data_IF_827095269787
#
_entry.id   IF_827095269787
#
_cell.length_a   1.000
_cell.length_b   1.000
_cell.length_c   1.000
_cell.angle_alpha   90.00
_cell.angle_beta   90.00
_cell.angle_gamma   90.00
#
_symmetry.space_group_name_H-M   'P 1'
#
loop_
_entity.id
_entity.type
_entity.pdbx_description
1 polymer ?
#
# COMPACT_ATOMS: atom_id res chain seq x y z
N UNK A 1 -11.83 17.98 66.37
CA UNK A 1 -12.05 16.38 65.82
C UNK A 1 -12.45 16.99 64.36
N UNK A 2 -12.67 17.62 63.96
CA UNK A 2 -13.40 17.60 62.09
C UNK A 2 -12.13 17.77 61.87
N UNK A 3 -11.00 18.82 62.04
CA UNK A 3 -9.82 19.05 61.17
C UNK A 3 -9.04 17.71 61.25
N UNK A 4 -8.73 16.96 61.76
CA UNK A 4 -7.85 15.61 62.11
C UNK A 4 -8.81 14.65 60.73
N UNK A 5 -10.24 14.87 60.63
CA UNK A 5 -10.86 14.06 59.17
C UNK A 5 -10.69 13.95 58.20
N UNK A 6 -10.47 15.46 58.10
CA UNK A 6 -10.21 15.92 56.74
C UNK A 6 -8.96 15.61 56.06
N UNK A 7 -8.04 15.59 56.76
CA UNK A 7 -6.68 15.18 56.63
C UNK A 7 -6.76 13.67 56.19
N UNK A 8 -7.19 12.33 57.09
CA UNK A 8 -7.23 11.23 56.88
C UNK A 8 -8.32 11.09 55.52
N UNK A 9 -8.98 11.79 54.99
CA UNK A 9 -9.68 11.42 54.07
C UNK A 9 -8.93 11.91 52.52
N UNK A 10 -8.03 13.17 52.70
CA UNK A 10 -7.09 13.70 51.76
C UNK A 10 -5.93 12.86 51.55
N UNK A 11 -5.48 11.75 52.35
CA UNK A 11 -4.56 10.84 52.48
C UNK A 11 -5.21 9.29 51.27
N UNK A 12 -6.04 9.49 51.37
CA UNK A 12 -6.97 8.16 50.20
C UNK A 12 -6.85 8.40 49.09
N UNK A 13 -7.13 9.87 48.94
CA UNK A 13 -6.85 10.05 47.10
C UNK A 13 -6.15 9.88 46.95
N UNK A 14 -4.78 10.01 47.72
CA UNK A 14 -3.24 9.83 46.60
C UNK A 14 -3.04 8.29 46.01
N UNK A 15 -4.11 7.67 46.63
CA UNK A 15 -2.90 6.16 46.25
C UNK A 15 -3.86 5.48 44.69
N UNK A 16 -4.40 6.16 44.16
CA UNK A 16 -5.18 5.56 43.06
C UNK A 16 -4.53 5.99 41.67
N UNK A 17 -3.13 6.16 42.11
CA UNK A 17 -2.27 5.71 40.57
C UNK A 17 -1.77 4.54 40.10
N UNK A 18 -3.14 4.60 39.39
CA UNK A 18 -3.60 3.11 38.14
C UNK A 18 -2.44 3.31 37.37
N UNK A 19 -0.77 2.36 37.31
CA UNK A 19 -0.46 2.28 36.44
C UNK A 19 -1.13 1.60 35.23
N UNK A 20 -1.63 2.23 34.27
CA UNK A 20 -2.17 1.61 33.02
C UNK A 20 -0.87 0.90 32.24
N UNK A 21 -0.55 -0.57 32.73
CA UNK A 21 0.46 -1.11 31.56
C UNK A 21 -0.65 -0.67 30.80
N UNK A 22 -0.11 -0.44 29.57
CA UNK A 22 0.20 -0.29 28.11
C UNK A 22 0.39 -1.70 27.92
N UNK A 23 -0.37 -2.79 28.35
CA UNK A 23 0.01 -4.71 28.12
C UNK A 23 -0.17 -4.42 25.94
N UNK A 24 1.32 -3.78 25.94
CA UNK A 24 1.64 -3.96 24.77
C UNK A 24 1.78 -5.70 24.55
N UNK A 25 0.34 -6.42 23.83
CA UNK A 25 0.77 -7.60 23.81
C UNK A 25 1.40 -7.29 22.58
N UNK A 26 2.72 -7.96 22.63
CA UNK A 26 3.67 -8.09 21.50
C UNK A 26 2.96 -9.83 20.27
N UNK A 27 2.91 -9.47 19.48
CA UNK A 27 2.48 -10.40 18.52
C UNK A 27 2.82 -11.91 18.49
N UNK A 28 2.47 -12.51 19.25
CA UNK A 28 3.04 -14.11 19.79
C UNK A 28 2.65 -14.57 17.98
N UNK A 29 4.22 -14.80 17.53
CA UNK A 29 4.25 -15.79 16.32
C UNK A 29 4.64 -16.76 16.49
N UNK A 30 3.26 -17.48 15.39
CA UNK A 30 2.97 -19.09 15.93
C UNK A 30 4.30 -19.92 14.98
N UNK A 31 5.26 -19.92 15.69
CA UNK A 31 6.64 -20.64 15.41
C UNK A 31 6.10 -22.41 14.46
N UNK A 32 4.83 -22.88 14.53
CA UNK A 32 4.63 -24.07 14.17
C UNK A 32 3.65 -23.61 12.34
N UNK A 33 3.67 -22.69 12.10
CA UNK A 33 2.28 -22.78 11.04
C UNK A 33 3.62 -22.21 9.64
N UNK A 34 3.47 -23.56 9.00
CA UNK A 34 4.46 -23.61 7.42
C UNK A 34 3.91 -22.04 6.64
N UNK A 35 4.83 -21.22 6.00
CA UNK A 35 4.58 -20.77 5.18
C UNK A 35 3.46 -20.50 3.97
N UNK A 36 3.27 -22.02 3.31
CA UNK A 36 1.80 -22.34 3.07
C UNK A 36 0.80 -21.85 3.60
N UNK A 37 0.55 -22.69 4.80
CA UNK A 37 -0.47 -22.03 5.56
C UNK A 37 -0.82 -20.68 5.71
N UNK A 38 0.37 -19.62 6.14
CA UNK A 38 0.33 -18.50 6.06
C UNK A 38 0.48 -17.67 4.85
N UNK A 39 0.67 -18.16 3.97
CA UNK A 39 0.17 -17.54 2.16
C UNK A 39 -1.45 -17.67 2.00
N UNK A 40 -1.73 -18.89 2.26
CA UNK A 40 -3.16 -19.16 2.26
C UNK A 40 -3.93 -18.43 3.10
N UNK A 41 -3.61 -17.97 4.15
CA UNK A 41 -4.52 -17.15 4.88
C UNK A 41 -4.63 -16.13 4.36
N UNK A 42 -3.31 -15.37 4.60
CA UNK A 42 -2.53 -14.13 3.45
C UNK A 42 -4.06 -14.11 2.47
N UNK A 43 -4.20 -15.15 1.44
CA UNK A 43 -4.89 -14.84 0.20
C UNK A 43 -6.41 -15.12 0.40
N UNK A 44 -7.01 -15.43 1.64
CA UNK A 44 -8.46 -15.68 2.30
C UNK A 44 -8.72 -13.89 2.72
N UNK A 45 -7.50 -13.40 3.10
CA UNK A 45 -7.39 -11.65 3.50
C UNK A 45 -7.83 -10.69 2.53
N UNK A 46 -7.95 -11.54 0.70
CA UNK A 46 -8.70 -10.15 0.24
C UNK A 46 -9.62 -9.89 0.03
N UNK A 47 -9.82 -8.67 -0.30
CA UNK A 47 -10.73 -7.50 -0.15
C UNK A 47 -11.76 -7.99 -1.57
N UNK A 48 -13.20 -8.07 -0.74
CA UNK A 48 -14.16 -8.38 -2.04
C UNK A 48 -14.68 -7.10 -2.48
N UNK A 49 -15.24 -6.70 -3.72
CA UNK A 49 -15.83 -5.03 -4.01
C UNK A 49 -16.10 -5.84 -5.41
N UNK A 50 -16.51 -4.68 -6.22
CA UNK A 50 -16.95 -4.65 -7.55
C UNK A 50 -16.18 -3.44 -7.66
N UNK A 51 -16.90 -2.29 -6.81
CA UNK A 51 -16.28 -0.40 -7.31
C UNK A 51 -15.69 -0.24 -5.88
N UNK A 52 -14.31 0.33 -6.05
CA UNK A 52 -13.93 1.18 -4.77
C UNK A 52 -13.80 3.16 -5.02
N UNK A 53 -14.34 3.72 -4.37
CA UNK A 53 -14.24 5.53 -4.74
C UNK A 53 -13.19 5.49 -3.08
N UNK A 54 -12.23 6.48 -3.27
CA UNK A 54 -11.42 6.87 -2.68
C UNK A 54 -11.08 8.63 -2.88
N UNK A 55 -10.58 8.99 -1.50
CA UNK A 55 -10.07 10.56 -1.96
C UNK A 55 -8.49 9.93 -1.36
N UNK A 56 -7.86 10.27 -2.43
CA UNK A 56 -6.14 10.02 -2.07
C UNK A 56 -5.51 11.03 -2.25
N UNK A 57 -4.45 10.84 -1.08
CA UNK A 57 -3.40 12.10 -0.54
C UNK A 57 -2.28 11.32 -1.18
N UNK A 58 -1.93 12.19 -1.58
CA UNK A 58 -0.36 11.35 -2.80
C UNK A 58 0.86 12.87 -1.92
N UNK A 59 2.22 11.68 -1.58
CA UNK A 59 3.04 12.92 -1.37
C UNK A 59 4.21 11.97 -2.15
N UNK A 60 4.76 13.10 -3.67
CA UNK A 60 6.08 12.25 -3.87
C UNK A 60 6.94 12.72 -3.40
N UNK A 61 8.13 12.60 -3.15
CA UNK A 61 9.71 13.07 -2.59
C UNK A 61 10.63 12.39 -3.59
N UNK A 62 11.37 13.38 -4.06
CA UNK A 62 12.43 13.00 -5.03
C UNK A 62 13.67 13.52 -4.23
N UNK A 63 14.54 12.95 -3.54
CA UNK A 63 16.06 13.88 -3.12
C UNK A 63 15.06 15.18 -2.08
N UNK A 64 15.23 16.01 -2.55
CA UNK A 64 15.11 16.97 -1.07
C UNK A 64 13.66 17.86 -1.88
N UNK A 65 13.16 17.50 -2.90
CA UNK A 65 11.85 18.05 -3.39
C UNK A 65 10.77 17.14 -2.88
N UNK A 66 9.60 17.29 -2.58
CA UNK A 66 8.33 17.39 -1.96
C UNK A 66 7.46 17.63 -2.70
N UNK A 67 6.27 16.72 -3.19
CA UNK A 67 5.14 17.61 -3.65
C UNK A 67 3.75 16.91 -2.95
N UNK A 68 2.65 17.33 -2.84
CA UNK A 68 1.53 16.76 -2.17
C UNK A 68 0.34 16.88 -3.15
N UNK A 69 -0.22 16.24 -3.33
CA UNK A 69 -1.52 16.39 -4.07
C UNK A 69 -2.61 15.51 -3.62
N UNK A 70 -3.89 15.75 -3.49
CA UNK A 70 -5.43 15.87 -3.34
C UNK A 70 -5.79 14.96 -4.45
N UNK A 71 -6.13 13.62 -4.80
CA UNK A 71 -6.90 13.11 -5.59
C UNK A 71 -7.91 12.05 -5.84
N UNK A 72 -8.80 12.07 -6.95
CA UNK A 72 -9.96 11.29 -6.75
C UNK A 72 -9.38 9.80 -7.32
N UNK A 73 -9.45 8.50 -6.31
CA UNK A 73 -9.23 7.51 -6.44
C UNK A 73 -10.37 6.71 -7.39
N UNK A 74 -10.89 6.18 -8.02
CA UNK A 74 -11.61 5.28 -8.67
C UNK A 74 -11.34 4.19 -8.96
N UNK A 75 -11.65 2.93 -8.89
CA UNK A 75 -11.65 1.76 -9.17
C UNK A 75 -12.38 1.19 -9.57
N UNK A 76 -12.86 -0.08 -10.63
CA UNK A 76 -13.81 -1.13 -11.26
C UNK A 76 -12.80 -2.26 -11.31
N UNK A 77 -13.43 -3.44 -10.07
CA UNK A 77 -11.90 -4.64 -9.76
C UNK A 77 -11.82 -5.23 -10.95
N UNK A 78 -10.86 -5.42 -11.37
CA UNK A 78 -10.09 -6.37 -12.33
C UNK A 78 -9.99 -5.91 -13.93
N UNK A 79 -10.89 -4.02 -13.87
CA UNK A 79 -10.96 -3.83 -14.90
C UNK A 79 -10.87 -1.98 -15.38
N UNK A 80 -10.67 -1.29 -14.23
CA UNK A 80 -10.06 -0.06 -14.20
C UNK A 80 -9.51 0.90 -13.05
N UNK A 81 -8.36 1.37 -12.67
CA UNK A 81 -7.93 2.19 -12.36
C UNK A 81 -8.21 3.81 -12.57
N UNK A 82 -9.14 4.63 -11.94
CA UNK A 82 -8.84 6.03 -12.46
C UNK A 82 -8.30 6.97 -11.48
N UNK A 83 -7.39 7.81 -12.09
CA UNK A 83 -7.45 9.02 -10.83
C UNK A 83 -7.38 10.19 -11.42
N UNK A 84 -7.75 11.38 -10.90
CA UNK A 84 -8.67 12.72 -11.23
C UNK A 84 -7.68 13.35 -10.35
N UNK A 85 -6.41 14.23 -10.69
CA UNK A 85 -6.03 15.12 -10.22
C UNK A 85 -5.98 16.58 -10.20
N UNK A 86 -5.92 17.42 -9.29
CA UNK A 86 -6.20 19.50 -9.95
C UNK A 86 -7.63 19.42 -10.38
N UNK A 87 -8.67 19.71 -9.61
CA UNK A 87 -9.66 19.87 -10.58
C UNK A 87 -9.87 19.64 -11.67
N UNK A 88 -9.61 18.61 -12.50
CA UNK A 88 -9.68 17.73 -13.61
C UNK A 88 -8.80 18.25 -14.65
N UNK A 89 -8.00 18.96 -14.30
CA UNK A 89 -6.79 19.32 -14.85
C UNK A 89 -5.63 18.15 -15.42
N UNK A 90 -5.12 17.00 -14.80
CA UNK A 90 -4.55 15.54 -14.74
C UNK A 90 -5.64 14.16 -14.72
N UNK A 91 -5.71 13.37 -15.48
CA UNK A 91 -6.30 12.16 -15.02
C UNK A 91 -5.63 11.27 -15.64
N UNK A 92 -5.50 10.06 -14.44
CA UNK A 92 -4.80 8.70 -15.50
C UNK A 92 -6.08 7.81 -15.53
N UNK A 93 -5.98 6.95 -16.82
CA UNK A 93 -6.65 5.49 -16.86
C UNK A 93 -5.85 4.15 -17.11
N UNK A 94 -5.85 3.44 -16.59
CA UNK A 94 -5.44 2.37 -16.39
C UNK A 94 -6.21 1.29 -16.69
N UNK A 95 -6.11 0.49 -17.54
CA UNK A 95 -6.67 -0.77 -17.71
C UNK A 95 -6.12 -2.14 -18.01
N UNK A 96 -6.90 -3.16 -17.83
CA UNK A 96 -5.53 -4.31 -18.13
C UNK A 96 -4.61 -4.41 -19.87
N UNK A 97 -4.87 -3.58 -20.83
CA UNK A 97 -4.67 -3.56 -22.30
C UNK A 97 -3.66 -2.14 -22.22
N UNK A 98 -3.74 -1.03 -21.38
CA UNK A 98 -3.09 0.09 -21.35
C UNK A 98 -3.34 0.84 -20.28
N UNK A 99 -1.85 2.00 -20.38
CA UNK A 99 -2.25 2.73 -19.46
C UNK A 99 -2.30 4.51 -20.42
N UNK A 100 -3.03 5.31 -19.79
CA UNK A 100 -3.74 6.75 -20.73
C UNK A 100 -3.51 7.62 -19.46
N UNK A 101 -3.35 8.78 -19.88
CA UNK A 101 -2.89 10.05 -18.94
C UNK A 101 -3.07 11.18 -19.74
N UNK A 102 -3.68 12.14 -19.18
CA UNK A 102 -3.10 13.69 -19.90
C UNK A 102 -2.93 14.54 -18.95
N UNK A 103 -2.42 15.62 -19.62
CA UNK A 103 -1.90 16.86 -18.55
C UNK A 103 -2.27 18.22 -19.13
N UNK A 104 -3.78 18.65 -19.09
CA UNK A 104 -4.03 19.83 -19.46
C UNK A 104 -3.28 21.30 -18.91
N UNK A 105 -2.60 21.15 -18.12
CA UNK A 105 -1.75 22.36 -17.79
C UNK A 105 -0.32 22.53 -18.57
N UNK A 106 0.52 21.48 -19.17
CA UNK A 106 1.37 21.28 -20.17
C UNK A 106 0.75 20.47 -21.47
N UNK A 107 -0.69 20.84 -21.92
CA UNK A 107 -0.81 20.22 -22.63
C UNK A 107 -0.01 18.75 -23.60
N UNK A 108 -0.06 17.95 -22.79
CA UNK A 108 0.62 16.67 -22.86
C UNK A 108 -0.37 15.48 -22.43
N UNK A 109 0.02 14.30 -23.24
CA UNK A 109 -0.48 13.27 -22.91
C UNK A 109 -0.07 12.04 -23.08
N UNK A 110 -0.47 11.30 -22.44
CA UNK A 110 0.68 9.30 -22.67
C UNK A 110 -0.39 8.55 -23.02
N UNK A 111 -0.80 7.70 -24.21
CA UNK A 111 -1.31 6.62 -24.51
C UNK A 111 -0.93 5.51 -25.05
N UNK A 112 -0.33 4.64 -23.84
CA UNK A 112 0.61 3.02 -24.32
C UNK A 112 0.35 2.31 -23.21
N UNK A 113 1.11 1.34 -23.06
CA UNK A 113 1.33 0.57 -22.15
C UNK A 113 1.98 0.62 -20.65
N UNK A 114 2.26 -0.36 -20.29
CA UNK A 114 3.05 -0.25 -19.08
C UNK A 114 4.29 0.15 -18.68
N UNK A 115 4.87 0.68 -19.84
CA UNK A 115 6.22 0.81 -19.91
C UNK A 115 6.22 1.56 -19.03
N UNK A 116 5.83 3.02 -18.83
CA UNK A 116 6.20 4.54 -18.28
C UNK A 116 5.94 3.82 -16.38
N UNK A 117 4.99 2.74 -16.33
CA UNK A 117 5.36 2.67 -15.03
C UNK A 117 6.16 1.74 -14.55
N UNK A 118 6.55 1.05 -15.48
CA UNK A 118 7.96 0.15 -15.30
C UNK A 118 8.59 0.85 -15.36
N UNK A 119 9.15 1.80 -15.93
CA UNK A 119 10.73 2.70 -15.79
C UNK A 119 10.42 3.85 -14.52
N UNK A 120 9.09 4.05 -13.93
CA UNK A 120 9.22 4.77 -12.61
C UNK A 120 9.18 4.01 -11.25
N UNK A 121 8.89 2.58 -11.50
CA UNK A 121 9.03 1.68 -10.51
C UNK A 121 10.36 0.79 -10.39
N UNK A 122 10.93 0.73 -11.80
CA UNK A 122 12.08 0.32 -11.63
C UNK A 122 11.50 -1.29 -11.90
N UNK A 123 10.35 -1.98 -11.81
CA UNK A 123 10.10 -3.26 -12.18
C UNK A 123 9.09 -3.36 -13.52
N UNK A 124 9.23 -4.74 -14.06
CA UNK A 124 8.15 -4.95 -14.69
C UNK A 124 6.57 -5.30 -14.09
N UNK A 125 5.54 -4.35 -14.45
CA UNK A 125 4.34 -4.41 -13.79
C UNK A 125 3.23 -4.77 -14.97
N UNK A 126 1.73 -5.12 -14.57
CA UNK A 126 1.01 -5.41 -15.35
C UNK A 126 -0.14 -4.42 -13.99
N UNK A 127 -1.40 -4.73 -14.84
CA UNK A 127 -2.73 -3.92 -14.05
C UNK A 127 -3.14 -4.72 -12.87
N UNK A 128 -3.34 -5.87 -12.43
CA UNK A 128 -3.42 -7.03 -11.87
C UNK A 128 -2.19 -6.28 -10.54
N UNK A 129 -0.38 -6.04 -10.52
CA UNK A 129 0.63 -6.14 -9.66
C UNK A 129 -0.25 -4.97 -9.08
N UNK A 130 -0.53 -3.43 -10.02
CA UNK A 130 -0.98 -2.46 -9.70
C UNK A 130 -2.26 -2.20 -8.55
N UNK A 131 -2.80 -2.96 -8.92
CA UNK A 131 -4.30 -3.19 -7.94
C UNK A 131 -4.14 -4.00 -6.88
N UNK A 132 -3.61 -4.97 -6.87
CA UNK A 132 -2.69 -5.75 -5.51
C UNK A 132 -1.95 -4.51 -4.94
N UNK A 133 -0.81 -3.89 -4.89
CA UNK A 133 -0.21 -2.70 -4.14
C UNK A 133 -1.40 -1.87 -3.53
N UNK A 134 -2.53 -1.59 -4.18
CA UNK A 134 -3.68 -0.54 -3.49
C UNK A 134 -4.13 -1.16 -2.69
N UNK A 135 -4.38 -2.43 -2.68
CA UNK A 135 -5.13 -3.54 -1.72
C UNK A 135 -4.84 -4.00 -0.89
N UNK A 136 -3.11 -3.64 -1.01
CA UNK A 136 -2.58 -4.49 0.26
C UNK A 136 -2.55 -6.25 0.20
N UNK A 137 -2.53 -6.49 -1.55
CA UNK A 137 -2.15 -7.85 -1.82
C UNK A 137 -1.01 -8.03 -2.19
N UNK A 138 -0.30 -9.77 -2.41
CA UNK A 138 0.58 -9.55 -2.81
C UNK A 138 1.17 -8.75 -4.26
N UNK A 139 2.30 -8.06 -4.29
CA UNK A 139 2.45 -7.73 -5.98
C UNK A 139 2.59 -9.13 -6.80
N UNK A 140 3.51 -9.94 -6.25
CA UNK A 140 3.22 -10.47 -7.18
C UNK A 140 2.55 -11.64 -6.83
N UNK A 141 1.53 -12.66 -7.61
CA UNK A 141 1.22 -14.02 -6.79
C UNK A 141 2.08 -15.46 -6.95
N UNK A 142 2.76 -15.60 -5.12
CA UNK A 142 3.89 -16.52 -5.46
C UNK A 142 3.06 -17.85 -5.42
N UNK A 143 3.38 -18.85 -5.82
CA UNK A 143 3.27 -20.26 -5.51
C UNK A 143 3.83 -20.64 -4.19
N UNK A 144 2.78 -21.29 -3.62
CA UNK A 144 2.35 -21.64 -2.50
C UNK A 144 3.52 -22.72 -1.62
N UNK A 145 4.15 -23.31 -2.59
CA UNK A 145 5.47 -24.12 -2.43
C UNK A 145 6.30 -23.56 -2.82
N UNK A 146 6.54 -22.53 -3.42
CA UNK A 146 7.89 -22.25 -3.84
C UNK A 146 8.42 -21.14 -2.75
N UNK A 147 7.71 -20.71 -1.59
CA UNK A 147 8.55 -20.16 -0.64
C UNK A 147 8.74 -20.90 0.55
N UNK A 148 9.70 -20.65 1.55
CA UNK A 148 9.93 -20.55 3.17
C UNK A 148 9.83 -19.74 3.81
N UNK A 149 9.37 -19.93 5.12
CA UNK A 149 9.41 -19.24 6.43
C UNK A 149 9.71 -19.02 7.11
N UNK A 150 10.44 -17.44 7.33
CA UNK A 150 11.46 -17.30 8.53
C UNK A 150 10.63 -16.47 9.36
N UNK A 151 11.25 -15.86 10.26
CA UNK A 151 10.94 -15.07 11.22
C UNK A 151 11.50 -13.97 11.94
N UNK A 152 10.88 -12.56 11.71
CA UNK A 152 11.70 -11.50 12.28
C UNK A 152 10.91 -11.30 13.54
N UNK A 153 11.01 -10.19 14.09
CA UNK A 153 11.03 -10.00 15.97
C UNK A 153 8.92 -10.09 15.92
N UNK A 154 8.42 -9.59 14.77
CA UNK A 154 7.13 -8.93 14.64
C UNK A 154 6.39 -9.88 13.22
N UNK A 155 6.89 -10.16 12.45
CA UNK A 155 6.22 -10.43 10.89
C UNK A 155 6.54 -11.94 10.93
N UNK A 156 5.76 -12.71 10.32
CA UNK A 156 6.28 -14.00 9.31
C UNK A 156 7.07 -13.28 7.87
N UNK A 157 8.07 -13.44 7.48
CA UNK A 157 8.81 -13.62 6.29
C UNK A 157 8.76 -14.41 5.26
N UNK A 158 8.30 -14.64 4.61
CA UNK A 158 7.94 -15.32 3.03
C UNK A 158 9.48 -15.03 2.44
N UNK A 159 10.10 -15.70 1.68
CA UNK A 159 10.97 -15.80 0.89
C UNK A 159 10.68 -17.26 -0.07
N UNK A 160 11.27 -17.04 -1.64
CA UNK A 160 11.84 -17.74 -2.13
C UNK A 160 12.30 -18.81 -1.98
N UNK A 161 12.00 -19.74 -1.90
CA UNK A 161 13.32 -21.14 -1.62
C UNK A 161 14.29 -21.04 -2.59
N UNK A 162 14.24 -21.16 -3.96
CA UNK A 162 15.51 -20.97 -4.55
C UNK A 162 15.46 -19.23 -4.87
N UNK A 163 16.85 -18.67 -4.85
CA UNK A 163 17.39 -17.45 -4.90
C UNK A 163 16.98 -17.55 -6.76
N UNK A 164 16.50 -16.11 -7.25
CA UNK A 164 16.71 -15.56 -8.33
C UNK A 164 17.74 -14.61 -8.25
N UNK A 165 18.69 -14.87 -9.24
CA UNK A 165 20.08 -13.51 -9.56
C UNK A 165 19.48 -12.51 -9.87
N UNK A 166 18.26 -12.42 -10.75
CA UNK A 166 17.90 -11.17 -11.33
C UNK A 166 16.60 -10.48 -10.31
N UNK A 167 15.67 -11.55 -9.94
CA UNK A 167 14.63 -10.90 -8.81
C UNK A 167 14.27 -11.76 -7.65
N UNK A 168 14.31 -11.04 -6.64
CA UNK A 168 14.13 -11.46 -5.33
C UNK A 168 13.32 -10.75 -4.58
N UNK A 169 11.97 -11.63 -3.82
CA UNK A 169 10.64 -11.16 -3.46
C UNK A 169 10.64 -11.62 -1.94
N UNK A 170 10.67 -10.51 -1.06
CA UNK A 170 10.51 -10.49 0.54
C UNK A 170 8.62 -10.24 0.74
N UNK A 171 7.93 -10.73 1.23
CA UNK A 171 6.78 -10.42 2.17
C UNK A 171 6.80 -10.59 3.46
N UNK A 172 6.17 -9.86 4.33
CA UNK A 172 6.42 -9.62 5.75
C UNK A 172 4.76 -9.36 6.07
N UNK A 173 4.28 -10.44 6.64
CA UNK A 173 3.01 -10.74 6.91
C UNK A 173 2.81 -10.41 8.20
N UNK A 174 1.87 -9.85 8.87
CA UNK A 174 1.32 -9.49 10.23
C UNK A 174 1.11 -10.73 10.58
N UNK A 175 1.17 -11.44 12.02
CA UNK A 175 0.44 -12.29 12.73
C UNK A 175 -0.74 -12.91 13.15
N UNK A 176 -1.15 -11.29 13.32
CA UNK A 176 -2.78 -11.29 13.69
C UNK A 176 -3.66 -11.23 12.69
N UNK A 177 -3.36 -9.91 11.57
CA UNK A 177 -4.54 -9.94 11.09
C UNK A 177 -4.32 -10.57 9.35
N UNK A 178 -2.63 -11.51 9.39
CA UNK A 178 -2.37 -12.03 8.14
C UNK A 178 -2.64 -11.12 6.66
N UNK A 179 -2.76 -9.49 7.12
CA UNK A 179 -2.31 -8.61 5.47
C UNK A 179 -1.01 -8.48 5.64
N UNK A 180 -0.76 -7.94 4.37
CA UNK A 180 1.00 -7.32 4.10
C UNK A 180 1.03 -6.37 5.24
N UNK A 181 2.46 -6.47 6.01
CA UNK A 181 2.97 -4.94 6.33
C UNK A 181 3.74 -4.57 5.73
N UNK A 182 4.37 -5.41 5.00
CA UNK A 182 5.43 -5.17 3.64
C UNK A 182 5.77 -6.05 2.31
N UNK A 183 6.46 -5.74 1.85
CA UNK A 183 6.95 -6.23 0.36
C UNK A 183 7.96 -5.38 -0.30
N UNK A 184 9.28 -6.29 -0.01
CA UNK A 184 10.54 -5.67 -0.81
C UNK A 184 10.48 -6.43 -1.97
N UNK A 185 10.78 -5.73 -3.30
CA UNK A 185 11.73 -6.40 -4.33
C UNK A 185 13.09 -6.14 -4.47
N UNK A 186 13.89 -7.03 -5.17
CA UNK A 186 15.34 -6.63 -5.21
C UNK A 186 15.49 -7.16 -6.15
N UNK A 187 16.22 -6.14 -6.97
CA UNK A 187 16.84 -6.91 -8.53
C UNK A 187 18.64 -5.80 -8.55
N UNK A 188 19.16 -7.86 -7.74
CA UNK A 188 20.28 -7.57 -7.64
C UNK A 188 21.39 -6.59 -9.09
N UNK A 189 21.45 -7.36 -10.03
CA UNK A 189 21.85 -6.67 -11.56
C UNK A 189 21.82 -5.22 -11.69
N UNK A 190 20.68 -4.90 -11.31
CA UNK A 190 20.43 -3.38 -11.37
C UNK A 190 20.39 -2.29 -10.49
N UNK A 191 20.79 -3.29 -8.91
CA UNK A 191 21.10 -2.59 -7.98
C UNK A 191 20.02 -1.89 -7.69
N UNK A 192 18.98 -1.98 -7.63
CA UNK A 192 17.43 -1.36 -7.78
C UNK A 192 16.92 -2.60 -6.39
N UNK A 193 15.91 -1.47 -5.96
CA UNK A 193 14.52 -2.05 -4.67
C UNK A 193 13.34 -1.31 -4.65
N UNK A 194 12.47 -1.91 -4.82
CA UNK A 194 11.33 -1.83 -4.88
C UNK A 194 10.90 -1.83 -3.49
N UNK A 195 10.69 -1.08 -2.33
CA UNK A 195 10.22 -2.06 -1.24
C UNK A 195 8.79 -1.09 -0.74
N UNK A 196 7.51 -1.59 -0.63
CA UNK A 196 6.18 -1.55 -0.51
C UNK A 196 5.96 -1.59 1.14
N UNK A 197 5.21 -0.57 1.97
CA UNK A 197 4.80 -1.00 3.51
C UNK A 197 3.55 -0.04 3.36
N UNK A 198 2.79 -1.29 4.53
CA UNK A 198 1.42 -1.31 4.50
C UNK A 198 1.58 -0.50 6.13
N UNK A 199 1.58 0.67 6.48
CA UNK A 199 1.63 1.50 7.69
C UNK A 199 0.23 1.34 8.37
N UNK A 200 -1.06 1.23 8.09
CA UNK A 200 -1.99 1.13 8.60
C UNK A 200 -3.30 0.90 7.43
N UNK A 201 -3.65 -0.17 8.26
CA UNK A 201 -5.21 -0.44 7.97
C UNK A 201 -6.51 0.36 8.44
N UNK A 202 -7.17 0.32 7.27
CA UNK A 202 -8.79 0.74 7.72
C UNK A 202 -9.82 -0.51 7.59
N UNK A 203 -10.94 -0.44 8.91
CA UNK A 203 -12.04 -0.99 8.59
C UNK A 203 -13.20 -1.10 7.49
N UNK A 204 -13.26 -1.17 6.23
CA UNK A 204 -14.25 -1.15 5.63
C UNK A 204 -15.56 -2.45 5.54
N UNK A 205 -16.60 -2.04 5.57
CA UNK A 205 -17.79 -3.00 5.59
C UNK A 205 -17.03 -4.19 6.55
N UNK A 206 -16.57 -4.48 7.40
CA UNK A 206 -15.35 -5.51 7.45
C UNK A 206 -14.56 -6.67 7.15
N UNK A 207 -13.76 -5.37 6.42
CA UNK A 207 -12.65 -5.59 5.28
C UNK A 207 -11.90 -4.78 5.32
N UNK A 208 -10.68 -5.27 5.78
CA UNK A 208 -9.28 -4.33 6.16
C UNK A 208 -8.69 -3.84 4.50
N UNK A 209 -9.04 -2.73 4.32
CA UNK A 209 -8.25 -1.97 3.43
C UNK A 209 -7.16 -1.18 3.80
N UNK A 210 -6.11 -0.94 2.33
CA UNK A 210 -4.52 -0.24 2.68
C UNK A 210 -5.29 1.56 3.49
N UNK A 211 -4.90 2.04 4.77
CA UNK A 211 -5.13 3.25 4.85
C UNK A 211 -3.90 4.28 4.54
N UNK A 212 -2.39 3.74 4.68
CA UNK A 212 -1.48 4.44 4.31
C UNK A 212 -0.18 3.36 3.89
N UNK A 213 0.30 3.64 2.80
CA UNK A 213 0.55 2.78 1.50
C UNK A 213 2.11 4.05 1.54
N UNK A 214 3.25 3.44 1.73
CA UNK A 214 4.41 3.96 1.09
C UNK A 214 5.28 3.29 0.49
N UNK A 215 5.42 3.60 -0.87
CA UNK A 215 6.24 2.86 -1.72
C UNK A 215 7.78 3.84 -1.48
N UNK A 216 9.14 2.80 -1.82
CA UNK A 216 10.09 3.71 -2.05
C UNK A 216 10.62 2.71 -2.88
N UNK A 217 11.21 3.52 -3.87
CA UNK A 217 12.18 3.20 -5.23
C UNK A 217 13.61 3.68 -4.88
N UNK A 218 14.40 2.55 -5.04
CA UNK A 218 15.99 3.00 -4.42
C UNK A 218 16.75 2.32 -6.08
N UNK A 219 17.54 3.38 -6.68
CA UNK A 219 17.75 2.88 -7.88
C UNK A 219 19.58 3.48 -7.67
N UNK A 220 20.30 2.68 -7.24
CA UNK A 220 21.71 3.33 -7.23
C UNK A 220 21.78 3.73 -6.13
N UNK A 221 21.79 5.14 -6.11
CA UNK A 221 22.26 6.42 -4.66
C UNK A 221 20.51 7.19 -5.10
N UNK A 222 20.12 6.95 -6.03
CA UNK A 222 19.12 8.18 -6.28
C UNK A 222 17.62 7.28 -5.47
N UNK A 223 16.56 7.58 -4.72
CA UNK A 223 15.53 7.62 -4.00
C UNK A 223 14.29 8.58 -4.15
N UNK A 224 13.48 7.58 -4.71
CA UNK A 224 11.87 8.24 -4.97
C UNK A 224 11.34 7.46 -3.77
N UNK A 225 10.47 8.29 -3.10
CA UNK A 225 9.68 8.30 -1.98
C UNK A 225 7.75 8.36 -2.58
N UNK A 226 6.96 7.90 -2.92
CA UNK A 226 5.38 7.80 -2.66
C UNK A 226 4.96 7.41 -1.03
N UNK A 227 3.96 8.33 -0.84
CA UNK A 227 3.44 7.98 0.50
C UNK A 227 2.11 8.35 0.05
N UNK A 228 0.75 7.35 -0.04
CA UNK A 228 -0.39 7.33 -0.09
C UNK A 228 -1.40 6.81 0.81
N UNK A 229 -2.48 7.88 1.08
CA UNK A 229 -3.17 7.79 1.88
C UNK A 229 -4.52 7.85 1.34
N UNK A 230 -4.80 7.30 1.60
CA UNK A 230 -6.70 7.01 1.17
C UNK A 230 -7.81 6.89 1.95
N UNK A 231 -8.37 7.83 1.89
CA UNK A 231 -9.36 8.65 2.89
C UNK A 231 -10.61 8.29 2.16
N UNK A 232 -12.02 8.42 3.31
CA UNK A 232 -13.37 8.14 2.75
C UNK A 232 -13.50 7.17 1.64
N UNK A 233 -12.69 5.90 1.72
CA UNK A 233 -12.86 4.87 0.71
C UNK A 233 -14.76 4.23 0.73
N UNK A 234 -15.71 4.50 -0.02
CA UNK A 234 -16.54 4.44 -0.42
C UNK A 234 -17.10 2.61 -1.17
N UNK A 235 -17.29 1.57 -0.91
CA UNK A 235 -17.36 0.79 -1.82
C UNK A 235 -18.75 0.34 -2.58
N UNK A 236 -18.94 -0.32 -3.75
CA UNK A 236 -20.01 -1.16 -3.89
C UNK A 236 -21.01 0.05 -4.68
N UNK A 237 -20.75 1.32 -5.25
CA UNK A 237 -21.39 2.24 -5.73
C UNK A 237 -21.40 2.28 -6.90
N UNK A 238 -22.69 2.29 -7.82
CA UNK A 238 -22.21 3.13 -9.56
C UNK A 238 -21.10 4.05 -9.45
N UNK A 239 -19.63 4.11 -10.39
CA UNK A 239 -19.32 4.92 -10.55
C UNK A 239 -19.10 5.46 -12.10
N UNK A 240 -18.57 6.07 -12.53
CA UNK A 240 -18.06 6.77 -13.88
C UNK A 240 -16.54 6.92 -13.96
N UNK A 241 -16.26 6.46 -15.10
CA UNK A 241 -14.68 6.51 -15.14
C UNK A 241 -14.50 7.61 -16.44
N UNK A 242 -14.95 8.76 -16.65
CA UNK A 242 -15.21 9.95 -17.30
C UNK A 242 -13.49 10.32 -17.73
N UNK A 243 -13.09 9.73 -19.44
CA UNK A 243 -12.17 9.63 -20.00
C UNK A 243 -12.18 10.11 -21.76
N UNK A 244 -11.57 11.32 -21.83
CA UNK A 244 -11.57 11.54 -23.15
C UNK A 244 -10.23 12.48 -23.52
N UNK A 245 -9.63 11.31 -24.46
CA UNK A 245 -7.68 12.51 -24.79
C UNK A 245 -8.51 13.61 -25.70
N UNK A 246 -7.70 14.89 -24.97
CA UNK A 246 -7.62 16.11 -25.44
C UNK A 246 -7.09 16.01 -27.12
N UNK A 247 -7.68 16.70 -28.19
CA UNK A 247 -6.90 16.86 -29.33
C UNK A 247 -5.99 18.09 -29.31
N UNK A 248 -4.70 18.00 -30.26
CA UNK A 248 -3.90 19.33 -29.97
C UNK A 248 -2.48 18.97 -28.89
N UNK A 249 -3.19 18.33 -27.97
CA UNK A 249 -1.97 17.75 -27.18
C UNK A 249 -0.50 17.28 -27.94
N UNK A 250 0.89 17.38 -27.08
CA UNK A 250 1.71 16.65 -27.33
C UNK A 250 1.89 15.13 -26.68
N UNK A 251 2.02 14.30 -27.47
CA UNK A 251 2.50 12.96 -26.92
C UNK A 251 3.64 13.26 -26.03
N UNK A 252 3.84 12.53 -25.07
CA UNK A 252 4.87 11.99 -24.21
C UNK A 252 5.55 10.68 -24.55
N UNK A 253 6.87 10.68 -25.37
CA UNK A 253 7.31 9.53 -24.90
C UNK A 253 8.15 9.76 -24.22
N UNK A 254 8.75 7.55 -23.70
CA UNK A 254 9.58 7.91 -22.95
C UNK A 254 10.49 8.03 -22.99
#
# INVERSE_FOLDING_TARGET
MIKKFIYSLIAVLLFSCGIVKKIGVEPVLDSKLKAKQILKTHQKQKTDFTTLQSRLKLELTEGNKSQTHTLTLRMERGNTIWVNAFLNMVRLKITPEKVQMYNKLDRTFFDGDYEIITDFLGITLNFSNLENVLLGDALFNPKTNALKKELNQTSYVLTPKKVNELLQVLYFINPRSFKLEGQSVYQPLENRSLDINYQSFQDIDKQLFPKSITIKVLENQNETNLKLNLKSVILNQPLRFPFKMPSGYKQIDL
#
